data_IF_848997092896
#
_entry.id   IF_848997092896
#
_cell.length_a   1.000
_cell.length_b   1.000
_cell.length_c   1.000
_cell.angle_alpha   90.00
_cell.angle_beta   90.00
_cell.angle_gamma   90.00
#
_symmetry.space_group_name_H-M   'P 1'
#
loop_
_entity.id
_entity.type
_entity.pdbx_description
1 polymer ?
#
# COMPACT_ATOMS: atom_id res chain seq x y z
N UNK A 1 3.27 -15.64 -13.90
CA UNK A 1 3.16 -16.28 -12.86
C UNK A 1 3.89 -16.22 -11.91
N UNK A 2 5.53 -16.70 -12.14
CA UNK A 2 6.94 -16.02 -11.14
C UNK A 2 6.52 -15.09 -10.76
N UNK A 3 6.41 -13.74 -11.51
CA UNK A 3 6.52 -12.28 -11.22
C UNK A 3 5.63 -12.32 -9.85
N UNK A 4 4.28 -12.93 -9.99
CA UNK A 4 3.02 -12.81 -9.18
C UNK A 4 3.75 -13.52 -7.95
N UNK A 5 4.02 -14.53 -7.93
CA UNK A 5 4.86 -15.17 -6.85
C UNK A 5 6.17 -14.34 -6.21
N UNK A 6 6.56 -14.00 -6.46
CA UNK A 6 7.50 -13.03 -6.24
C UNK A 6 7.45 -11.71 -5.74
N UNK A 7 6.08 -10.68 -5.90
CA UNK A 7 5.92 -9.90 -5.89
C UNK A 7 4.97 -9.57 -4.55
N UNK A 8 3.86 -11.31 -4.31
CA UNK A 8 3.38 -11.50 -2.86
C UNK A 8 4.52 -11.56 -1.62
N UNK A 9 5.55 -12.32 -1.78
CA UNK A 9 6.58 -12.63 -0.85
C UNK A 9 7.86 -11.27 -0.77
N UNK A 10 7.98 -10.94 -1.85
CA UNK A 10 9.30 -9.89 -1.44
C UNK A 10 8.77 -8.33 -0.18
N UNK A 11 7.55 -8.49 -0.19
CA UNK A 11 7.53 -6.99 0.44
C UNK A 11 7.33 -7.63 1.91
N UNK A 12 6.98 -9.12 2.27
CA UNK A 12 7.01 -9.26 3.31
C UNK A 12 7.25 -8.93 4.87
N UNK A 13 9.28 -8.72 4.56
CA UNK A 13 9.73 -8.38 5.01
C UNK A 13 9.85 -6.75 5.40
N UNK A 14 9.57 -6.29 4.69
CA UNK A 14 9.28 -4.93 4.93
C UNK A 14 7.99 -4.16 5.32
N UNK A 15 7.19 -5.13 5.65
CA UNK A 15 5.60 -4.65 6.47
C UNK A 15 5.39 -5.89 7.67
N UNK A 16 6.45 -6.35 8.12
CA UNK A 16 6.25 -6.99 9.33
C UNK A 16 5.51 -6.96 10.25
N UNK A 17 5.58 -5.09 10.33
CA UNK A 17 5.30 -4.59 11.03
C UNK A 17 3.47 -4.83 11.37
N UNK A 18 2.94 -5.17 9.77
CA UNK A 18 0.87 -5.25 10.19
C UNK A 18 0.85 -6.66 10.68
N UNK A 19 2.24 -7.56 10.35
CA UNK A 19 1.39 -9.01 11.15
C UNK A 19 2.33 -9.09 12.14
N UNK A 20 3.05 -8.65 12.83
CA UNK A 20 3.99 -8.65 14.03
C UNK A 20 4.28 -7.38 14.70
N UNK A 21 3.15 -7.07 15.00
CA UNK A 21 3.35 -5.41 15.54
C UNK A 21 4.18 -5.54 17.24
N UNK A 22 3.15 -6.32 17.93
CA UNK A 22 3.66 -6.55 19.30
C UNK A 22 4.99 -7.56 19.64
N UNK A 23 5.24 -8.74 18.71
CA UNK A 23 5.95 -9.29 18.70
C UNK A 23 7.49 -8.49 18.36
N UNK A 24 7.57 -7.55 17.41
CA UNK A 24 8.65 -6.97 17.27
C UNK A 24 9.28 -5.78 18.05
N UNK A 25 8.00 -4.93 18.89
CA UNK A 25 8.06 -4.76 20.13
C UNK A 25 9.06 -5.29 21.42
N UNK A 26 8.22 -6.39 21.51
CA UNK A 26 8.79 -7.16 22.69
C UNK A 26 9.99 -7.35 22.23
N UNK A 27 10.36 -8.42 21.02
CA UNK A 27 11.59 -9.34 21.08
C UNK A 27 12.40 -7.59 20.92
N UNK A 28 12.74 -6.79 20.14
CA UNK A 28 13.76 -5.83 19.90
C UNK A 28 13.67 -5.03 20.93
N UNK A 29 12.59 -5.04 22.05
CA UNK A 29 12.65 -4.11 23.06
C UNK A 29 12.83 -2.92 22.87
N UNK A 30 11.97 -2.42 22.15
CA UNK A 30 10.98 -1.12 20.98
C UNK A 30 10.09 -0.87 21.21
N UNK A 31 9.52 0.98 21.54
CA UNK A 31 8.71 1.78 22.01
C UNK A 31 7.62 1.67 20.40
N UNK A 32 6.54 2.06 20.65
CA UNK A 32 5.69 2.06 19.82
C UNK A 32 6.19 2.96 18.78
N UNK A 33 6.16 4.36 19.59
CA UNK A 33 6.99 5.50 18.80
C UNK A 33 8.74 5.25 18.20
N UNK A 34 9.06 4.00 18.37
CA UNK A 34 10.28 3.89 17.78
C UNK A 34 9.90 3.17 16.53
N UNK A 35 8.94 2.43 16.99
CA UNK A 35 8.80 1.25 15.57
C UNK A 35 8.11 2.08 14.36
N UNK A 36 7.36 3.36 14.80
CA UNK A 36 7.02 3.95 13.97
C UNK A 36 7.46 5.05 13.14
N UNK A 37 8.92 5.35 13.67
CA UNK A 37 10.22 6.51 13.10
C UNK A 37 10.86 5.52 12.28
N UNK A 38 10.67 3.96 12.45
CA UNK A 38 11.37 3.21 11.13
C UNK A 38 10.40 3.29 9.93
N UNK A 39 9.61 3.75 10.08
CA UNK A 39 8.55 4.07 8.57
C UNK A 39 9.03 5.37 8.12
N UNK A 40 8.34 6.20 9.03
CA UNK A 40 9.30 7.63 8.78
C UNK A 40 10.75 7.82 7.81
N UNK A 41 12.15 7.21 8.68
CA UNK A 41 12.94 6.76 8.23
C UNK A 41 12.90 6.20 6.54
N UNK A 42 12.25 5.10 6.57
CA UNK A 42 11.88 4.10 5.60
C UNK A 42 11.65 5.24 4.06
N UNK A 43 10.18 5.84 4.63
CA UNK A 43 9.90 6.44 3.68
C UNK A 43 10.82 7.44 3.14
N UNK A 44 11.47 8.63 3.75
CA UNK A 44 12.15 9.26 3.61
C UNK A 44 13.22 8.83 2.87
N UNK A 45 13.88 7.41 2.85
CA UNK A 45 14.52 7.20 2.03
C UNK A 45 14.10 6.75 0.73
N UNK A 46 12.73 6.41 0.40
CA UNK A 46 12.01 5.60 -0.48
C UNK A 46 11.87 7.19 -1.15
N UNK A 47 11.75 8.34 -1.05
CA UNK A 47 11.34 9.40 -1.66
C UNK A 47 12.78 9.83 -2.18
N UNK A 48 13.94 9.70 -1.61
CA UNK A 48 15.28 10.09 -1.62
C UNK A 48 15.36 9.11 -3.20
N UNK A 49 14.99 7.89 -3.15
CA UNK A 49 15.67 6.59 -3.93
C UNK A 49 14.85 6.89 -5.02
N UNK A 50 13.31 7.50 -5.02
CA UNK A 50 12.54 7.73 -6.51
C UNK A 50 12.89 7.54 -7.57
N UNK A 51 13.41 8.89 -7.27
CA UNK A 51 14.38 9.76 -8.71
C UNK A 51 15.76 8.64 -9.30
N UNK A 52 16.50 8.41 -8.71
CA UNK A 52 17.74 7.55 -8.86
C UNK A 52 16.81 6.25 -9.47
N UNK A 53 15.89 5.57 -8.33
CA UNK A 53 15.85 3.88 -9.02
C UNK A 53 14.53 3.91 -10.05
N UNK A 54 14.02 5.26 -10.19
CA UNK A 54 13.51 5.50 -11.81
C UNK A 54 14.16 5.20 -12.79
N UNK A 55 15.43 5.79 -12.74
CA UNK A 55 16.78 6.27 -13.82
C UNK A 55 17.58 4.94 -14.08
N UNK A 56 17.72 4.14 -12.98
CA UNK A 56 18.16 2.77 -13.10
C UNK A 56 17.13 2.04 -13.70
N UNK A 57 15.71 1.60 -13.37
CA UNK A 57 14.98 1.11 -13.99
C UNK A 57 14.97 0.69 -15.51
N UNK A 58 14.97 2.38 -15.73
CA UNK A 58 14.98 2.51 -17.47
C UNK A 58 16.31 2.10 -18.18
N UNK A 59 17.54 1.78 -17.11
CA UNK A 59 18.67 1.84 -17.94
C UNK A 59 19.47 0.37 -17.66
N UNK A 60 18.75 0.07 -16.63
CA UNK A 60 19.73 -1.59 -16.49
C UNK A 60 18.34 -2.46 -17.10
N UNK A 61 18.83 -3.77 -17.39
CA UNK A 61 18.22 -4.75 -17.56
C UNK A 61 17.13 -5.11 -16.41
N UNK A 62 15.87 -5.57 -16.44
CA UNK A 62 14.63 -5.46 -15.75
C UNK A 62 14.89 -6.99 -15.05
N UNK A 63 15.22 -8.39 -15.60
CA UNK A 63 15.53 -9.40 -14.94
C UNK A 63 16.76 -9.17 -14.02
N UNK A 64 17.79 -8.69 -14.09
CA UNK A 64 19.00 -8.36 -13.48
C UNK A 64 18.33 -7.39 -12.00
N UNK A 65 18.18 -6.36 -12.12
CA UNK A 65 17.50 -5.44 -10.98
C UNK A 65 16.42 -6.32 -9.99
N UNK A 66 15.76 -7.20 -10.75
CA UNK A 66 14.49 -8.04 -10.42
C UNK A 66 15.44 -9.09 -8.98
N UNK A 67 16.08 -9.76 -9.81
CA UNK A 67 17.20 -10.43 -9.18
C UNK A 67 17.73 -10.27 -7.99
N UNK A 68 18.53 -9.26 -8.35
CA UNK A 68 19.17 -8.35 -7.33
C UNK A 68 18.33 -8.04 -5.75
N UNK A 69 17.64 -7.03 -6.44
CA UNK A 69 16.73 -7.04 -4.96
C UNK A 69 16.35 -8.19 -4.41
N UNK A 70 15.66 -8.78 -5.02
CA UNK A 70 15.14 -10.20 -4.57
C UNK A 70 16.17 -11.05 -3.52
N UNK A 71 17.46 -11.43 -4.32
CA UNK A 71 18.44 -12.16 -3.72
C UNK A 71 19.36 -11.38 -2.42
N UNK A 72 19.25 -9.92 -2.75
CA UNK A 72 19.35 -9.05 -2.15
C UNK A 72 18.30 -9.14 -0.27
N UNK A 73 17.58 -9.08 -0.41
CA UNK A 73 16.26 -8.82 0.19
C UNK A 73 16.34 -10.68 0.92
N UNK A 74 16.45 -11.71 0.31
CA UNK A 74 16.79 -12.74 0.70
C UNK A 74 17.54 -12.94 1.43
N UNK A 75 18.55 -12.65 1.17
CA UNK A 75 19.84 -12.52 2.30
C UNK A 75 19.90 -11.85 3.22
N UNK A 76 19.15 -10.75 3.38
CA UNK A 76 19.18 -9.41 4.57
C UNK A 76 17.94 -10.37 5.76
N UNK A 77 16.88 -11.17 5.13
CA UNK A 77 16.15 -12.04 5.68
C UNK A 77 17.09 -13.27 6.26
N UNK A 78 17.72 -13.36 5.87
CA UNK A 78 18.02 -14.87 6.15
C UNK A 78 19.05 -14.90 7.58
N UNK A 79 20.01 -13.59 6.96
CA UNK A 79 20.94 -13.17 8.17
C UNK A 79 20.24 -12.46 9.17
N UNK A 80 19.67 -12.01 9.19
CA UNK A 80 18.18 -11.59 10.15
C UNK A 80 18.37 -11.91 11.96
N UNK A 81 18.87 -12.87 12.28
CA UNK A 81 19.03 -13.34 13.36
C UNK A 81 20.89 -12.90 14.32
N UNK A 82 21.43 -12.92 13.28
CA UNK A 82 23.40 -12.66 12.84
C UNK A 82 23.52 -11.18 13.28
N UNK A 83 22.19 -10.15 13.09
CA UNK A 83 22.89 -8.97 13.12
C UNK A 83 21.53 -7.48 13.62
N UNK A 84 20.46 -8.55 13.70
CA UNK A 84 19.58 -7.55 14.59
C UNK A 84 19.05 -8.14 15.80
N UNK A 85 19.52 -7.07 17.01
CA UNK A 85 18.97 -7.58 18.18
C UNK A 85 18.66 -6.47 19.29
N UNK A 86 18.05 -5.37 17.93
CA UNK A 86 17.78 -3.98 19.01
C UNK A 86 17.09 -2.96 17.51
N UNK A 87 16.73 -1.70 18.09
CA UNK A 87 16.20 -0.88 17.22
C UNK A 87 16.86 -0.27 16.17
N UNK A 88 18.47 0.04 16.62
CA UNK A 88 19.19 0.51 15.59
C UNK A 88 19.39 -0.65 14.55
N UNK A 89 19.71 -1.79 14.78
CA UNK A 89 20.10 -2.27 13.44
C UNK A 89 18.43 -3.04 12.87
N UNK A 90 17.62 -3.18 13.47
CA UNK A 90 16.53 -3.26 12.52
C UNK A 90 16.12 -2.01 11.82
N UNK A 91 16.72 -0.53 12.45
CA UNK A 91 16.36 0.51 11.07
C UNK A 91 17.53 0.32 10.24
N UNK A 92 18.83 -0.37 10.34
CA UNK A 92 19.58 -0.55 9.36
C UNK A 92 19.19 -1.64 8.56
N UNK A 93 18.07 -2.69 9.31
CA UNK A 93 17.71 -3.78 8.38
C UNK A 93 16.83 -3.34 7.00
N UNK A 94 15.47 -2.82 7.94
CA UNK A 94 14.79 -1.62 6.89
C UNK A 94 15.22 -0.90 5.81
N UNK A 95 16.41 -0.06 6.22
CA UNK A 95 16.61 1.18 5.31
C UNK A 95 17.53 0.37 4.54
N UNK A 96 18.21 -0.87 4.41
CA UNK A 96 18.80 -1.74 3.50
C UNK A 96 17.44 -2.56 2.71
N UNK A 97 16.07 -2.83 2.83
CA UNK A 97 15.90 -3.39 2.04
C UNK A 97 15.03 -2.17 1.19
N UNK A 98 14.65 -0.80 1.98
CA UNK A 98 13.87 -0.07 1.10
C UNK A 98 15.01 0.37 0.45
N UNK A 99 16.45 0.75 0.55
CA UNK A 99 17.40 0.98 -0.56
C UNK A 99 17.76 -0.30 -2.05
N UNK A 100 17.72 -1.09 -1.31
CA UNK A 100 17.46 -2.52 -2.03
C UNK A 100 16.10 -2.89 -3.39
N UNK A 101 15.35 -1.85 -2.71
CA UNK A 101 14.09 -1.84 -3.83
C UNK A 101 13.74 -0.55 -4.85
N UNK A 102 14.96 0.03 -4.88
CA UNK A 102 14.75 1.71 -5.22
C UNK A 102 13.96 1.61 -6.65
N UNK A 103 14.50 0.41 -6.99
CA UNK A 103 14.61 0.21 -8.74
C UNK A 103 13.67 -0.72 -9.20
N UNK A 104 13.43 -1.84 -8.09
CA UNK A 104 12.60 -2.66 -8.37
C UNK A 104 11.00 -2.95 -9.29
N UNK A 105 10.03 -1.84 -8.40
CA UNK A 105 9.08 -1.55 -9.05
C UNK A 105 8.81 -1.18 -10.58
N UNK A 106 9.57 -0.47 -10.62
CA UNK A 106 9.75 0.49 -12.12
C UNK A 106 10.03 -0.81 -12.71
N UNK A 107 11.57 -1.56 -12.76
CA UNK A 107 11.34 -3.06 -13.50
C UNK A 107 10.09 -3.84 -13.58
N UNK A 108 9.45 -4.34 -12.49
CA UNK A 108 8.50 -4.72 -12.36
C UNK A 108 7.17 -4.47 -13.31
N UNK A 109 7.22 -3.32 -13.39
CA UNK A 109 5.46 -2.49 -13.94
C UNK A 109 6.27 -2.57 -15.37
N UNK A 110 7.70 -1.94 -15.74
CA UNK A 110 7.97 -2.26 -17.27
C UNK A 110 8.15 -3.63 -18.04
N UNK A 111 7.99 -4.90 -17.01
CA UNK A 111 8.01 -6.16 -17.63
C UNK A 111 6.59 -6.49 -17.64
N UNK A 112 5.53 -6.34 -16.67
CA UNK A 112 4.42 -6.36 -16.62
C UNK A 112 3.81 -6.26 -18.21
N UNK A 113 3.66 -4.34 -18.10
CA UNK A 113 3.41 -3.92 -19.05
C UNK A 113 3.40 -4.36 -20.82
N UNK A 114 4.83 -4.53 -20.68
CA UNK A 114 4.87 -5.14 -21.56
C UNK A 114 4.98 -6.58 -22.54
N UNK A 115 4.43 -7.26 -21.55
CA UNK A 115 4.34 -8.63 -21.78
C UNK A 115 3.17 -8.89 -22.23
N UNK A 116 2.26 -8.27 -22.16
CA UNK A 116 0.41 -8.12 -23.02
C UNK A 116 0.56 -7.53 -23.73
N UNK A 117 1.57 -7.06 -24.97
CA UNK A 117 1.22 -6.18 -25.86
C UNK A 117 -0.06 -4.73 -25.43
N UNK A 118 -0.35 -4.41 -26.08
CA UNK A 118 -1.50 -3.23 -25.97
C UNK A 118 -2.95 -3.59 -25.86
N UNK A 119 -3.22 -5.07 -26.47
CA UNK A 119 -4.31 -5.22 -26.05
C UNK A 119 -4.32 -6.22 -25.08
N UNK A 120 -3.44 -6.99 -24.60
CA UNK A 120 -3.65 -8.00 -23.10
C UNK A 120 -3.04 -6.90 -22.18
N UNK A 121 -2.39 -6.48 -21.61
CA UNK A 121 -1.72 -5.55 -20.39
C UNK A 121 -2.83 -5.81 -19.65
N UNK A 122 -3.86 -5.64 -19.36
CA UNK A 122 -4.90 -5.53 -18.48
C UNK A 122 -5.06 -6.85 -17.96
N UNK A 123 -4.93 -7.66 -18.83
CA UNK A 123 -4.85 -9.33 -18.63
C UNK A 123 -3.59 -9.85 -17.87
N UNK A 124 -2.19 -9.55 -18.20
CA UNK A 124 -1.25 -9.76 -17.92
C UNK A 124 -1.02 -8.92 -15.96
N UNK A 125 -1.58 -7.71 -15.80
CA UNK A 125 -1.67 -6.86 -14.72
C UNK A 125 -2.96 -7.68 -13.74
N UNK A 126 -3.70 -8.14 -14.33
CA UNK A 126 -4.54 -9.08 -13.59
C UNK A 126 -4.41 -10.20 -13.19
N UNK A 127 -3.69 -10.98 -13.75
CA UNK A 127 -2.95 -12.03 -13.39
C UNK A 127 -1.72 -12.04 -12.88
N UNK A 128 -0.92 -11.22 -12.67
CA UNK A 128 0.03 -10.65 -11.94
C UNK A 128 -0.52 -10.59 -10.63
N UNK A 129 -1.55 -9.29 -10.15
CA UNK A 129 -2.42 -9.52 -8.77
C UNK A 129 -3.02 -10.27 -8.49
N UNK A 130 -3.19 -11.35 -9.37
CA UNK A 130 -4.31 -12.52 -8.42
C UNK A 130 -3.21 -13.34 -8.00
N UNK A 131 -2.17 -13.62 -8.39
CA UNK A 131 -1.22 -14.29 -8.03
C UNK A 131 -0.04 -13.64 -6.73
N UNK A 132 -0.22 -12.45 -6.69
CA UNK A 132 0.35 -11.51 -6.02
C UNK A 132 -0.55 -11.57 -4.61
N UNK A 133 -1.72 -11.26 -4.68
CA UNK A 133 -2.42 -12.07 -3.30
C UNK A 133 -2.33 -13.00 -2.92
N UNK A 134 -2.44 -14.51 -3.57
CA UNK A 134 -2.36 -15.77 -3.40
C UNK A 134 -1.14 -15.73 -2.78
N UNK A 135 -0.30 -15.64 -3.63
CA UNK A 135 1.00 -16.28 -2.92
C UNK A 135 1.48 -14.95 -1.74
N UNK A 136 1.10 -14.17 -1.70
CA UNK A 136 0.78 -13.24 -0.44
C UNK A 136 0.19 -13.78 0.86
N UNK A 137 -0.81 -14.44 0.90
CA UNK A 137 -1.19 -15.36 1.84
C UNK A 137 -0.71 -16.04 1.65
N UNK A 138 -0.60 -17.29 1.42
CA UNK A 138 -0.09 -18.05 1.58
C UNK A 138 1.73 -17.79 1.91
N UNK A 139 1.95 -17.26 1.33
CA UNK A 139 3.66 -16.79 2.30
C UNK A 139 3.91 -16.13 3.70
N UNK A 140 2.93 -15.71 3.87
CA UNK A 140 2.87 -15.14 5.24
C UNK A 140 1.92 -16.34 6.58
N UNK A 141 1.35 -17.04 5.95
CA UNK A 141 1.27 -18.43 6.91
C UNK A 141 2.14 -19.23 7.30
N UNK A 142 3.03 -19.14 6.25
CA UNK A 142 4.50 -19.75 6.88
C UNK A 142 5.59 -19.28 7.92
N UNK A 143 5.34 -17.61 7.90
CA UNK A 143 6.24 -17.21 8.77
C UNK A 143 5.43 -17.06 10.49
N UNK A 144 3.89 -17.13 10.21
CA UNK A 144 2.80 -17.28 11.20
C UNK A 144 3.26 -18.58 11.97
N UNK A 145 3.11 -19.58 11.09
CA UNK A 145 3.59 -20.69 11.70
C UNK A 145 4.81 -21.17 12.70
N UNK A 146 5.47 -21.23 11.55
CA UNK A 146 7.31 -20.97 12.04
C UNK A 146 7.07 -20.03 13.38
N UNK A 147 6.54 -19.19 13.59
CA UNK A 147 7.00 -18.37 14.87
C UNK A 147 5.84 -18.81 15.93
N UNK A 148 5.27 -19.55 15.54
CA UNK A 148 4.23 -20.02 16.84
C UNK A 148 4.87 -21.06 17.16
N UNK A 149 5.51 -22.08 16.83
CA UNK A 149 6.47 -23.12 16.70
C UNK A 149 7.26 -22.90 18.25
N UNK A 150 8.09 -21.73 18.17
CA UNK A 150 9.20 -21.19 18.98
C UNK A 150 9.22 -20.21 20.00
N UNK A 151 8.11 -19.86 20.14
CA UNK A 151 7.53 -19.12 20.99
C UNK A 151 7.93 -17.15 21.09
N UNK A 152 7.95 -16.61 22.33
CA UNK A 152 8.33 -15.27 22.24
C UNK A 152 9.45 -14.08 21.03
N UNK A 153 10.15 -15.41 22.25
CA UNK A 153 12.12 -14.77 22.04
C UNK A 153 13.01 -14.97 20.94
N UNK A 154 12.00 -16.34 20.63
CA UNK A 154 13.09 -16.64 18.90
C UNK A 154 11.90 -16.50 17.65
N UNK A 155 11.04 -16.38 18.22
CA UNK A 155 9.98 -16.41 16.81
C UNK A 155 10.19 -15.51 15.88
N UNK A 156 10.17 -14.11 16.49
CA UNK A 156 10.03 -12.74 15.09
C UNK A 156 11.81 -13.40 14.54
N UNK A 157 12.48 -14.28 14.64
CA UNK A 157 14.03 -14.47 13.94
C UNK A 157 13.71 -15.64 13.27
N UNK A 158 12.44 -16.64 13.66
CA UNK A 158 12.22 -17.19 12.52
C UNK A 158 11.28 -17.16 11.35
N UNK A 159 10.39 -16.60 12.01
CA UNK A 159 9.30 -15.96 11.11
C UNK A 159 10.34 -14.91 9.63
N UNK A 160 10.98 -14.46 10.50
CA UNK A 160 12.21 -13.54 9.49
C UNK A 160 12.85 -14.51 8.39
N UNK A 161 13.51 -15.58 8.70
CA UNK A 161 14.38 -16.84 8.29
C UNK A 161 13.16 -17.13 7.55
N UNK A 162 12.37 -17.45 7.68
CA UNK A 162 11.06 -18.49 6.82
C UNK A 162 10.67 -17.60 5.57
N UNK A 163 10.58 -16.15 6.22
CA UNK A 163 10.31 -15.66 4.79
C UNK A 163 11.42 -15.21 3.99
N UNK A 164 12.36 -15.21 4.31
CA UNK A 164 13.52 -15.07 3.62
C UNK A 164 14.14 -16.61 2.95
N UNK A 165 13.50 -17.90 3.16
CA UNK A 165 13.46 -19.21 2.47
C UNK A 165 12.35 -18.64 1.56
N UNK A 166 11.39 -18.14 1.81
CA UNK A 166 10.06 -18.53 0.54
C UNK A 166 10.68 -17.53 -0.12
N UNK A 167 11.10 -16.12 -0.22
CA UNK A 167 11.89 -15.14 -1.12
C UNK A 167 12.59 -15.64 -1.76
N UNK A 168 13.72 -16.61 -1.09
CA UNK A 168 14.89 -16.86 -1.83
C UNK A 168 14.12 -18.39 -3.10
N UNK A 169 13.14 -19.03 -2.27
CA UNK A 169 12.26 -19.95 -3.83
C UNK A 169 11.86 -19.16 -4.74
N UNK A 170 11.20 -17.99 -4.31
CA UNK A 170 10.47 -17.38 -5.20
C UNK A 170 11.60 -16.43 -6.42
N UNK A 171 12.78 -16.13 -5.57
CA UNK A 171 13.99 -15.74 -6.33
C UNK A 171 14.05 -16.89 -7.40
N UNK A 172 14.82 -18.14 -7.24
CA UNK A 172 14.76 -19.06 -8.02
C UNK A 172 13.87 -19.62 -8.94
N UNK A 173 12.62 -19.38 -8.35
CA UNK A 173 12.02 -19.58 -9.40
C UNK A 173 11.83 -17.99 -10.82
N UNK A 174 11.93 -16.75 -10.63
CA UNK A 174 12.15 -15.99 -11.47
C UNK A 174 13.69 -16.22 -12.01
N UNK A 175 14.66 -16.88 -11.26
CA UNK A 175 16.06 -16.89 -12.08
C UNK A 175 15.25 -18.00 -13.10
N UNK A 176 15.03 -18.84 -13.24
CA UNK A 176 14.61 -20.33 -14.01
C UNK A 176 13.74 -19.79 -15.21
N UNK A 177 12.54 -19.22 -14.82
CA UNK A 177 11.54 -19.23 -15.73
C UNK A 177 11.69 -17.33 -16.40
N UNK A 178 11.85 -16.18 -15.50
CA UNK A 178 11.64 -15.16 -16.34
C UNK A 178 12.80 -14.92 -17.22
N UNK A 179 12.83 -14.45 -18.26
CA UNK A 179 13.32 -14.11 -19.56
C UNK A 179 13.70 -12.67 -19.51
N UNK A 180 15.05 -12.86 -19.97
CA UNK A 180 15.69 -11.91 -20.09
C UNK A 180 15.48 -10.94 -22.02
N UNK A 181 15.81 -9.35 -21.64
CA UNK A 181 15.44 -8.49 -23.07
C UNK A 181 15.72 -9.35 -24.33
N UNK A 182 16.54 -10.31 -24.24
CA UNK A 182 17.03 -10.71 -25.76
C UNK A 182 16.34 -11.60 -25.75
N UNK A 183 15.97 -12.99 -24.93
CA UNK A 183 14.72 -13.64 -25.35
C UNK A 183 13.50 -13.23 -25.70
N UNK A 184 12.90 -11.45 -25.18
CA UNK A 184 12.10 -11.14 -25.44
C UNK A 184 12.02 -10.59 -26.62
N UNK A 185 13.24 -9.93 -27.52
CA UNK A 185 13.32 -9.05 -27.62
C UNK A 185 13.04 -10.03 -29.78
N UNK A 186 13.68 -11.57 -29.00
CA UNK A 186 13.83 -12.51 -30.22
C UNK A 186 12.29 -13.11 -30.60
N UNK A 187 11.29 -12.83 -29.54
CA UNK A 187 10.14 -13.16 -29.40
C UNK A 187 8.96 -12.03 -30.34
N UNK A 188 9.73 -10.70 -30.44
CA UNK A 188 8.93 -9.63 -30.81
C UNK A 188 8.43 -8.70 -30.19
N UNK A 189 8.73 -8.91 -28.60
CA UNK A 189 8.60 -7.80 -27.78
C UNK A 189 9.66 -6.88 -26.68
N UNK A 190 9.72 -5.92 -27.24
CA UNK A 190 10.64 -5.04 -26.31
C UNK A 190 10.08 -4.36 -25.47
N UNK A 191 11.32 -4.43 -24.40
CA UNK A 191 10.71 -3.43 -22.93
C UNK A 191 10.86 -1.90 -23.04
N UNK A 192 9.57 -1.78 -23.54
CA UNK A 192 9.78 -0.11 -23.60
C UNK A 192 9.57 0.60 -21.98
N UNK A 193 10.32 1.33 -21.67
CA UNK A 193 9.79 1.89 -20.58
C UNK A 193 8.88 3.07 -20.75
N UNK A 194 7.78 3.15 -19.54
CA UNK A 194 6.65 4.13 -19.37
C UNK A 194 7.57 5.40 -19.97
N UNK A 195 6.62 6.25 -20.93
CA UNK A 195 7.30 8.04 -21.11
C UNK A 195 7.37 8.59 -19.96
N UNK A 196 8.66 9.30 -19.77
CA UNK A 196 8.98 9.67 -18.49
C UNK A 196 8.16 11.19 -18.32
N UNK A 197 7.74 10.98 -16.94
CA UNK A 197 7.06 12.31 -16.48
C UNK A 197 7.75 13.47 -16.89
N UNK A 198 6.57 13.99 -17.95
CA UNK A 198 7.44 15.56 -18.48
C UNK A 198 7.37 16.38 -17.39
N UNK A 199 8.31 16.78 -16.96
CA UNK A 199 8.70 17.66 -15.79
C UNK A 199 7.90 19.52 -16.17
N UNK A 200 7.93 19.13 -17.60
CA UNK A 200 7.41 20.49 -18.03
C UNK A 200 5.71 20.86 -18.00
N UNK A 201 5.53 19.63 -17.30
CA UNK A 201 3.50 19.85 -17.11
C UNK A 201 3.51 19.68 -15.56
N UNK A 202 4.07 19.29 -14.77
CA UNK A 202 4.18 19.78 -13.21
C UNK A 202 3.44 21.01 -12.72
N UNK A 203 4.52 21.99 -12.88
CA UNK A 203 3.57 23.34 -12.75
C UNK A 203 2.31 23.59 -13.12
N UNK A 204 1.41 23.27 -14.49
CA UNK A 204 0.64 23.20 -15.20
C UNK A 204 -0.34 22.49 -14.28
N UNK A 205 -0.05 21.01 -13.95
CA UNK A 205 -0.91 20.29 -12.90
C UNK A 205 -1.26 20.85 -11.70
N UNK A 206 -0.28 21.44 -11.07
CA UNK A 206 -0.26 21.53 -9.52
C UNK A 206 -0.86 22.97 -9.53
N UNK A 207 -1.32 23.46 -10.25
CA UNK A 207 -2.44 25.06 -10.59
C UNK A 207 -3.70 24.37 -10.81
N UNK A 208 -4.27 23.20 -11.03
CA UNK A 208 -5.48 22.93 -11.15
C UNK A 208 -6.32 22.46 -9.80
N UNK A 209 -7.25 23.04 -9.75
CA UNK A 209 -8.04 22.13 -8.41
C UNK A 209 -7.70 20.63 -8.07
N UNK A 210 -8.51 19.94 -9.65
CA UNK A 210 -8.64 19.11 -9.22
C UNK A 210 -7.32 17.77 -9.33
N UNK A 211 -6.09 18.44 -8.91
CA UNK A 211 -5.23 17.82 -8.49
C UNK A 211 -4.96 17.60 -7.08
N UNK A 212 -5.54 19.07 -6.23
CA UNK A 212 -5.52 18.88 -5.45
C UNK A 212 -6.55 18.05 -4.49
N UNK A 213 -7.79 18.19 -5.00
CA UNK A 213 -8.99 16.99 -4.81
C UNK A 213 -8.67 15.58 -5.06
N UNK A 214 -7.72 15.10 -5.83
CA UNK A 214 -7.44 13.84 -6.15
C UNK A 214 -6.13 13.45 -4.83
N UNK A 215 -4.87 14.49 -4.35
CA UNK A 215 -4.75 14.78 -3.77
C UNK A 215 -4.96 14.20 -2.12
N UNK A 216 -6.19 14.97 -1.59
CA UNK A 216 -6.76 14.85 -0.50
C UNK A 216 -7.55 13.57 0.00
N UNK A 217 -8.24 13.54 -1.49
CA UNK A 217 -9.00 12.01 -1.65
C UNK A 217 -8.22 10.59 -1.54
N UNK A 218 -7.13 10.44 -1.92
CA UNK A 218 -6.07 9.63 -1.88
C UNK A 218 -5.15 9.66 -0.55
N UNK A 219 -5.15 10.55 0.19
CA UNK A 219 -4.73 11.05 1.42
C UNK A 219 -5.64 10.02 2.36
N UNK A 220 -7.38 10.27 2.24
CA UNK A 220 -7.86 9.77 3.29
C UNK A 220 -7.81 8.53 2.77
N UNK A 221 -8.17 8.02 1.75
CA UNK A 221 -8.10 6.76 1.27
C UNK A 221 -7.31 5.97 1.91
N UNK A 222 -5.70 6.49 1.60
CA UNK A 222 -4.69 5.73 2.21
C UNK A 222 -5.04 5.65 3.38
N UNK A 223 -5.31 6.95 4.14
CA UNK A 223 -5.41 6.64 5.68
C UNK A 223 -5.86 5.93 6.41
N UNK A 224 -6.89 5.34 5.96
CA UNK A 224 -7.61 4.23 6.76
C UNK A 224 -6.85 2.56 5.70
N UNK A 225 -6.88 2.70 4.49
CA UNK A 225 -6.17 1.75 3.89
C UNK A 225 -4.55 0.98 4.42
N UNK A 226 -3.98 2.05 4.64
CA UNK A 226 -2.58 1.86 5.76
C UNK A 226 -2.96 1.59 7.34
N UNK A 227 -3.72 2.30 7.86
CA UNK A 227 -3.81 1.90 9.19
C UNK A 227 -4.96 1.04 10.13
N UNK A 228 -5.43 -0.07 8.91
CA UNK A 228 -6.72 -0.97 9.13
C UNK A 228 -5.33 -1.85 10.14
N UNK A 229 -4.40 -2.14 9.95
CA UNK A 229 -3.31 -2.97 10.94
C UNK A 229 -3.38 -2.55 12.31
N UNK A 230 -3.76 -1.42 12.53
CA UNK A 230 -3.92 -1.32 14.12
C UNK A 230 -5.06 -1.83 14.70
N UNK A 231 -6.01 -2.64 14.21
CA UNK A 231 -6.82 -3.71 15.03
C UNK A 231 -5.83 -4.61 15.23
N UNK A 232 -4.21 -5.02 14.94
CA UNK A 232 -3.41 -6.14 15.35
C UNK A 232 -3.33 -5.29 16.90
N UNK A 233 -2.30 -4.75 17.03
CA UNK A 233 -2.02 -4.51 18.80
C UNK A 233 -3.44 -4.39 19.46
N UNK A 234 -4.48 -3.42 18.86
CA UNK A 234 -5.59 -3.50 19.87
C UNK A 234 -6.07 -4.63 19.87
N UNK A 235 -6.50 -5.73 19.25
CA UNK A 235 -7.03 -7.05 19.88
C UNK A 235 -6.00 -7.48 20.74
N UNK A 236 -4.72 -7.53 20.71
CA UNK A 236 -4.05 -8.56 21.63
C UNK A 236 -4.14 -6.88 23.16
N UNK A 237 -3.97 -5.68 23.34
CA UNK A 237 -3.49 -4.98 23.99
C UNK A 237 -4.90 -4.83 24.57
N UNK A 238 -5.83 -4.41 24.23
CA UNK A 238 -7.50 -3.86 24.32
C UNK A 238 -8.15 -5.19 25.00
N UNK A 239 -8.19 -6.32 23.42
CA UNK A 239 -9.01 -7.10 24.01
C UNK A 239 -8.38 -8.65 24.77
N UNK A 240 -6.93 -8.62 24.55
CA UNK A 240 -6.36 -9.55 25.49
C UNK A 240 -6.33 -11.17 24.52
N UNK A 241 -6.26 -10.99 23.09
CA UNK A 241 -6.36 -12.27 22.56
C UNK A 241 -4.83 -12.32 22.39
N UNK A 242 -4.48 -13.95 21.84
CA UNK A 242 -3.12 -14.41 21.85
C UNK A 242 -2.60 -13.47 20.56
N UNK A 243 -1.17 -13.16 21.07
CA UNK A 243 -0.57 -12.39 19.85
C UNK A 243 -0.69 -13.42 18.22
N UNK A 244 -0.28 -14.49 18.29
CA UNK A 244 -0.26 -15.60 17.00
C UNK A 244 -1.75 -15.57 16.29
N UNK A 245 -2.71 -15.48 17.06
CA UNK A 245 -4.44 -15.45 16.81
C UNK A 245 -4.49 -14.31 15.86
N UNK A 246 -4.07 -12.79 16.75
CA UNK A 246 -4.22 -11.59 16.06
C UNK A 246 -3.38 -11.49 14.83
N UNK A 247 -2.47 -11.97 14.97
CA UNK A 247 -1.58 -12.11 13.83
C UNK A 247 -2.01 -12.98 12.32
N UNK A 248 -2.34 -13.96 12.62
CA UNK A 248 -3.41 -14.86 11.56
C UNK A 248 -4.64 -13.63 11.23
N UNK A 249 -5.30 -12.88 11.56
CA UNK A 249 -6.46 -12.33 11.97
C UNK A 249 -5.81 -10.85 11.32
N UNK A 250 -4.53 -10.41 11.10
CA UNK A 250 -3.98 -9.42 10.59
C UNK A 250 -3.71 -9.88 8.70
N UNK A 251 -3.33 -10.85 8.52
CA UNK A 251 -2.85 -11.80 7.41
C UNK A 251 -4.18 -12.02 6.48
N UNK A 252 -5.43 -11.82 7.62
CA UNK A 252 -7.08 -12.28 6.89
C UNK A 252 -7.63 -10.76 6.37
N UNK A 253 -6.97 -10.04 7.28
CA UNK A 253 -7.73 -8.85 6.66
C UNK A 253 -6.84 -8.08 5.46
N UNK A 254 -5.43 -7.75 5.59
CA UNK A 254 -4.70 -7.30 4.17
C UNK A 254 -4.62 -8.42 3.02
N UNK A 255 -4.97 -9.77 3.12
CA UNK A 255 -5.26 -10.26 1.72
C UNK A 255 -6.61 -10.84 1.45
N UNK A 256 -7.26 -11.49 2.42
CA UNK A 256 -8.39 -11.83 2.36
C UNK A 256 -9.37 -10.55 1.84
N UNK A 257 -9.22 -9.41 2.08
CA UNK A 257 -10.25 -8.33 1.72
C UNK A 257 -9.38 -7.77 0.34
N UNK A 258 -8.27 -8.35 -0.06
CA UNK A 258 -8.32 -7.92 -1.76
C UNK A 258 -8.93 -8.69 -2.60
N UNK A 259 -9.74 -9.78 -2.25
CA UNK A 259 -10.65 -10.35 -3.14
C UNK A 259 -11.94 -9.70 -3.50
N UNK A 260 -11.93 -8.55 -1.98
CA UNK A 260 -13.43 -7.57 -2.47
C UNK A 260 -12.88 -6.46 -3.21
N UNK A 261 -11.90 -6.08 -3.72
CA UNK A 261 -11.14 -5.07 -4.34
C UNK A 261 -12.27 -4.89 -5.51
N UNK A 262 -12.20 -5.81 -6.28
CA UNK A 262 -13.30 -5.60 -7.77
C UNK A 262 -14.84 -5.19 -7.34
N UNK A 263 -15.00 -5.37 -6.00
CA UNK A 263 -16.24 -4.77 -5.99
C UNK A 263 -16.62 -3.68 -6.01
N UNK A 264 -15.55 -2.39 -5.51
CA UNK A 264 -15.56 -1.33 -5.59
C UNK A 264 -15.73 -0.86 -7.52
N UNK A 265 -15.10 -1.18 -7.86
CA UNK A 265 -15.22 -1.16 -9.61
C UNK A 265 -16.77 -1.28 -9.40
N UNK A 266 -17.42 -2.49 -9.51
CA UNK A 266 -18.48 -2.80 -9.16
C UNK A 266 -20.17 -1.66 -8.86
N UNK A 267 -19.27 -1.10 -7.34
CA UNK A 267 -20.42 -0.14 -7.22
C UNK A 267 -20.09 1.24 -7.29
N UNK A 268 -18.81 1.39 -7.70
CA UNK A 268 -18.86 3.15 -8.34
C UNK A 268 -19.52 3.35 -10.34
N UNK A 269 -19.36 1.70 -10.74
CA UNK A 269 -19.28 1.83 -12.39
C UNK A 269 -20.95 1.18 -12.14
N UNK A 270 -21.44 0.84 -11.92
CA UNK A 270 -22.67 -0.40 -11.87
C UNK A 270 -24.16 -0.07 -11.45
N UNK A 271 -23.63 0.38 -9.61
CA UNK A 271 -24.71 0.32 -8.58
C UNK A 271 -24.60 1.77 -8.60
N UNK A 272 -23.54 2.91 -8.39
CA UNK A 272 -23.56 4.33 -8.35
C UNK A 272 -23.61 5.05 -9.48
N UNK A 273 -23.05 4.27 -10.14
CA UNK A 273 -22.92 5.05 -11.57
C UNK A 273 -21.81 6.76 -11.43
N UNK A 274 -21.43 6.62 -10.44
CA UNK A 274 -20.33 7.37 -9.93
C UNK A 274 -19.44 7.50 -8.76
N UNK A 275 -17.98 7.16 -9.12
CA UNK A 275 -17.17 7.14 -8.44
C UNK A 275 -16.99 7.97 -6.84
N UNK A 276 -17.93 9.19 -6.98
CA UNK A 276 -17.57 10.48 -5.85
C UNK A 276 -18.36 10.19 -5.03
N UNK A 277 -20.34 9.07 -6.05
CA UNK A 277 -21.20 8.51 -4.79
C UNK A 277 -20.87 7.93 -4.21
N UNK A 278 -19.85 6.73 -4.66
CA UNK A 278 -19.85 5.71 -4.25
C UNK A 278 -18.81 5.73 -2.82
N UNK A 279 -17.69 7.24 -3.33
CA UNK A 279 -17.01 7.38 -2.12
C UNK A 279 -17.69 8.24 -0.80
N UNK A 280 -18.57 8.93 -1.11
CA UNK A 280 -19.80 9.18 0.16
C UNK A 280 -20.57 8.23 1.19
N UNK A 281 -20.87 7.18 0.10
CA UNK A 281 -21.39 6.01 0.75
C UNK A 281 -20.48 5.14 1.29
N UNK A 282 -19.18 4.73 0.90
CA UNK A 282 -18.10 3.80 1.49
C UNK A 282 -17.29 4.82 2.63
N UNK A 283 -17.01 5.98 2.01
CA UNK A 283 -16.82 6.75 3.79
C UNK A 283 -17.60 6.35 4.99
N UNK A 284 -18.95 6.72 4.79
CA UNK A 284 -20.14 6.91 5.41
C UNK A 284 -20.20 5.25 6.14
N UNK A 285 -20.16 4.50 5.27
CA UNK A 285 -20.07 2.78 6.52
C UNK A 285 -18.94 3.07 7.01
N UNK A 286 -17.24 3.59 6.40
CA UNK A 286 -16.33 3.13 7.29
C UNK A 286 -16.37 4.46 8.36
N UNK A 287 -16.81 5.43 8.37
CA UNK A 287 -16.69 6.00 9.35
C UNK A 287 -17.82 5.55 10.61
N UNK A 288 -18.78 4.79 10.81
CA UNK A 288 -20.09 3.97 11.34
C UNK A 288 -18.72 2.85 11.52
N UNK A 289 -18.33 2.02 10.81
CA UNK A 289 -17.04 1.24 11.38
C UNK A 289 -16.18 0.74 11.76
N UNK A 290 -15.50 2.45 12.52
CA UNK A 290 -14.48 3.23 12.72
C UNK A 290 -15.00 3.50 14.52
N UNK A 291 -16.52 4.07 14.49
CA UNK A 291 -17.14 3.91 15.98
C UNK A 291 -17.40 2.92 16.26
N UNK A 292 -17.64 1.84 16.08
CA UNK A 292 -18.21 0.30 16.80
C UNK A 292 -17.47 0.13 17.96
N UNK A 293 -15.71 0.32 17.46
CA UNK A 293 -15.05 -0.44 18.25
C UNK A 293 -14.82 0.57 19.82
N UNK A 294 -15.46 1.95 19.88
CA UNK A 294 -15.77 2.02 20.83
C UNK A 294 -16.54 1.54 21.98
N UNK A 295 -17.70 0.84 21.42
CA UNK A 295 -18.40 -0.09 22.50
C UNK A 295 -17.83 -1.22 22.57
N UNK A 296 -16.36 -1.68 22.15
CA UNK A 296 -15.76 -2.91 22.97
C UNK A 296 -14.94 -2.90 24.13
N UNK A 297 -14.86 -3.76 25.16
CA UNK A 297 -14.08 -3.81 25.83
C UNK A 297 -13.28 -4.86 26.17
N UNK A 298 -12.45 -5.46 27.21
CA UNK A 298 -11.94 -6.77 27.93
C UNK A 298 -12.79 -7.87 27.99
N UNK A 299 -14.62 -7.62 28.38
CA UNK A 299 -15.38 -8.18 28.61
C UNK A 299 -16.28 -8.23 27.00
N UNK A 300 -15.96 -7.91 26.31
CA UNK A 300 -16.64 -8.16 25.10
C UNK A 300 -16.35 -9.65 24.74
N UNK A 301 -17.08 -10.27 23.54
CA UNK A 301 -17.24 -11.33 23.04
C UNK A 301 -15.71 -11.07 22.07
N UNK A 302 -14.76 -12.21 22.47
CA UNK A 302 -13.46 -12.27 21.87
C UNK A 302 -13.92 -12.43 20.38
N UNK A 303 -14.52 -13.79 19.98
CA UNK A 303 -14.77 -14.06 18.54
C UNK A 303 -15.36 -12.98 17.75
N UNK A 304 -16.35 -12.43 18.46
CA UNK A 304 -17.04 -11.41 17.74
C UNK A 304 -16.39 -10.29 17.54
N UNK A 305 -15.41 -9.82 18.26
CA UNK A 305 -14.55 -8.41 18.08
C UNK A 305 -13.43 -8.50 16.71
N UNK A 306 -12.63 -10.41 17.23
CA UNK A 306 -12.14 -10.85 16.17
C UNK A 306 -12.69 -10.50 14.51
N UNK A 307 -13.44 -11.36 14.28
CA UNK A 307 -14.75 -10.73 13.21
C UNK A 307 -14.76 -9.67 12.74
N UNK A 308 -14.91 -8.95 13.87
CA UNK A 308 -15.27 -7.57 13.36
C UNK A 308 -14.24 -7.29 12.83
N UNK A 309 -13.47 -7.12 13.42
CA UNK A 309 -12.00 -6.64 12.68
C UNK A 309 -11.70 -6.30 11.24
N UNK A 310 -12.21 -7.58 10.56
CA UNK A 310 -12.17 -7.89 9.14
C UNK A 310 -12.91 -6.72 8.69
N UNK A 311 -14.29 -6.51 8.69
CA UNK A 311 -15.03 -5.76 8.05
C UNK A 311 -14.73 -4.60 7.70
N UNK A 312 -14.15 -3.50 8.51
CA UNK A 312 -13.70 -2.02 7.80
C UNK A 312 -12.96 -2.47 6.63
N UNK A 313 -11.71 -3.44 6.99
CA UNK A 313 -11.05 -3.83 5.76
C UNK A 313 -11.59 -4.54 4.70
N UNK A 314 -12.60 -5.19 4.29
CA UNK A 314 -13.67 -5.35 3.22
C UNK A 314 -14.04 -3.71 2.59
N UNK A 315 -14.58 -3.06 3.17
CA UNK A 315 -15.08 -1.77 2.62
C UNK A 315 -13.75 -0.37 2.15
N UNK A 316 -13.04 -0.76 2.77
CA UNK A 316 -11.55 0.23 2.82
C UNK A 316 -10.74 -0.77 1.77
N UNK A 317 -10.72 -1.60 1.31
CA UNK A 317 -10.13 -1.93 0.24
C UNK A 317 -10.97 -1.89 -1.18
N UNK A 318 -12.30 -1.75 -1.02
CA UNK A 318 -13.64 -1.92 -2.18
C UNK A 318 -13.39 -0.28 -2.31
N UNK A 319 -13.11 0.62 -1.39
CA UNK A 319 -12.91 2.18 -1.79
C UNK A 319 -11.07 2.11 -2.65
N UNK A 320 -10.41 1.97 -1.62
CA UNK A 320 -9.05 1.89 -2.07
C UNK A 320 -8.98 1.49 -3.90
N UNK A 321 -9.47 0.25 -4.08
CA UNK A 321 -9.40 0.12 -5.32
C UNK A 321 -9.89 0.76 -6.46
N UNK A 322 -11.23 1.71 -6.28
CA UNK A 322 -11.20 2.59 -7.38
C UNK A 322 -10.96 4.29 -6.75
N UNK A 323 -9.49 4.33 -6.01
CA UNK A 323 -9.27 5.69 -6.36
C UNK A 323 -8.62 6.90 -7.55
N UNK A 324 -8.01 5.77 -8.19
CA UNK A 324 -7.77 6.78 -9.40
C UNK A 324 -8.53 6.72 -10.48
N UNK A 325 -9.90 5.76 -10.27
CA UNK A 325 -10.71 6.22 -11.16
C UNK A 325 -11.37 7.84 -11.11
N UNK A 326 -11.34 8.30 -10.36
CA UNK A 326 -11.69 9.76 -9.86
C UNK A 326 -10.87 10.74 -10.60
N UNK A 327 -9.71 9.94 -11.35
CA UNK A 327 -9.16 11.21 -12.39
C UNK A 327 -10.19 11.55 -13.32
N UNK A 328 -11.07 10.35 -13.80
CA UNK A 328 -12.16 10.83 -14.81
C UNK A 328 -12.98 11.31 -14.55
N UNK A 329 -13.08 11.49 -13.12
CA UNK A 329 -14.52 12.35 -12.95
C UNK A 329 -14.38 13.94 -12.82
N UNK A 330 -12.52 13.94 -12.30
CA UNK A 330 -11.96 15.26 -12.28
C UNK A 330 -11.21 15.72 -13.52
N UNK A 331 -11.60 15.05 -14.81
CA UNK A 331 -11.80 15.53 -16.08
C UNK A 331 -9.91 15.66 -16.74
N UNK A 332 -8.86 14.92 -15.60
CA UNK A 332 -7.58 14.98 -15.83
C UNK A 332 -7.68 14.34 -17.60
N UNK A 333 -6.68 15.24 -18.47
CA UNK A 333 -6.24 14.31 -19.23
C UNK A 333 -5.23 13.31 -19.39
N UNK A 334 -5.38 12.17 -20.45
CA UNK A 334 -4.75 10.89 -20.20
C UNK A 334 -3.31 10.98 -19.92
N UNK A 335 -2.68 12.39 -21.28
CA UNK A 335 -1.59 12.71 -21.06
C UNK A 335 -0.47 12.99 -19.94
N UNK A 336 -1.58 13.66 -18.75
CA UNK A 336 -0.82 13.78 -17.86
C UNK A 336 -1.62 13.41 -16.53
N UNK A 337 -2.00 12.42 -16.63
CA UNK A 337 -2.90 11.57 -15.68
C UNK A 337 -1.75 10.68 -14.50
N UNK A 338 -0.31 10.30 -15.11
CA UNK A 338 0.67 10.16 -14.84
C UNK A 338 1.28 10.81 -13.54
N UNK A 339 1.50 12.18 -14.03
CA UNK A 339 2.31 13.19 -13.35
C UNK A 339 1.23 13.61 -12.06
N UNK A 340 -0.22 13.48 -12.37
CA UNK A 340 -1.52 14.44 -10.95
C UNK A 340 -1.24 12.66 -10.24
N UNK A 341 -1.24 11.30 -10.91
CA UNK A 341 -1.19 9.99 -9.83
C UNK A 341 0.28 10.09 -9.16
N UNK A 342 1.32 10.61 -9.49
CA UNK A 342 2.30 10.51 -8.67
C UNK A 342 2.70 11.44 -7.77
N UNK A 343 1.64 13.17 -8.14
CA UNK A 343 1.49 14.35 -7.06
C UNK A 343 0.46 13.60 -5.61
N UNK A 344 -0.54 12.46 -6.32
CA UNK A 344 -1.32 12.45 -5.27
C UNK A 344 -1.04 11.31 -4.16
N UNK A 345 0.11 10.45 -4.57
CA UNK A 345 1.15 9.33 -4.65
C UNK A 345 1.85 10.21 -3.40
N UNK A 346 2.48 11.07 -3.45
CA UNK A 346 3.31 11.68 -2.56
C UNK A 346 2.51 11.85 -1.24
N UNK A 347 1.21 11.95 -1.11
CA UNK A 347 -0.02 11.85 0.12
C UNK A 347 0.27 10.61 1.01
N UNK A 348 0.54 9.55 0.44
CA UNK A 348 0.67 8.13 0.90
C UNK A 348 1.65 7.82 1.65
N UNK A 349 2.96 8.68 1.25
CA UNK A 349 4.24 8.63 1.47
C UNK A 349 4.26 9.77 2.90
N UNK A 350 3.27 10.74 3.45
CA UNK A 350 3.16 11.38 4.40
C UNK A 350 2.56 11.16 5.54
N UNK A 351 0.96 9.91 5.09
CA UNK A 351 0.70 8.58 5.63
C UNK A 351 1.80 8.19 6.30
N UNK A 352 2.38 6.85 5.41
CA UNK A 352 3.65 5.98 6.20
C UNK A 352 4.43 6.63 7.13
N UNK A 353 4.70 7.96 6.83
CA UNK A 353 5.61 8.75 7.64
C UNK A 353 5.44 8.90 8.65
N UNK A 354 3.72 9.50 8.84
CA UNK A 354 3.59 10.86 10.17
C UNK A 354 2.86 9.92 11.08
N UNK A 355 2.14 9.15 10.43
CA UNK A 355 0.06 8.53 11.26
C UNK A 355 0.77 7.65 12.38
N UNK A 356 2.32 6.84 12.13
CA UNK A 356 2.77 5.75 12.65
C UNK A 356 3.34 5.95 14.24
N UNK A 357 4.26 7.69 13.74
CA UNK A 357 4.74 8.36 14.81
C UNK A 357 3.54 8.62 15.80
N UNK A 358 2.78 9.34 15.33
CA UNK A 358 1.97 10.15 15.68
C UNK A 358 0.82 8.82 16.69
N UNK A 359 0.24 7.78 16.59
CA UNK A 359 -0.25 6.46 16.46
C UNK A 359 0.23 5.87 17.69
N UNK A 360 1.65 5.54 17.06
CA UNK A 360 2.70 5.06 18.46
C UNK A 360 2.98 6.16 19.32
N UNK A 361 2.86 7.34 19.42
CA UNK A 361 3.15 8.35 20.35
C UNK A 361 1.79 7.88 21.65
N UNK A 362 0.37 8.00 20.89
CA UNK A 362 -0.45 7.53 21.43
C UNK A 362 -1.14 6.55 22.37
N UNK A 363 -0.25 5.37 21.51
CA UNK A 363 -0.42 4.37 22.62
C UNK A 363 0.34 4.32 23.75
N UNK A 364 1.88 4.59 23.44
CA UNK A 364 2.99 5.33 24.54
C UNK A 364 2.86 5.84 25.43
N UNK A 365 2.04 6.69 25.56
CA UNK A 365 1.82 7.95 26.58
C UNK A 365 0.50 7.90 27.42
N UNK A 366 -0.79 7.04 26.44
CA UNK A 366 -2.14 6.67 26.82
C UNK A 366 -2.72 5.31 27.05
N UNK A 367 -1.83 3.73 26.46
CA UNK A 367 -1.82 2.85 27.03
C UNK A 367 -2.80 2.18 25.59
N UNK A 368 -3.67 1.55 26.03
CA UNK A 368 -5.42 1.20 25.68
C UNK A 368 -6.17 2.50 24.95
N UNK A 369 -6.74 3.27 25.76
CA UNK A 369 -6.58 4.43 25.60
C UNK A 369 -6.45 5.50 23.94
N UNK A 370 -4.75 5.07 23.54
CA UNK A 370 -3.89 5.22 22.90
C UNK A 370 -5.08 4.67 21.25
N UNK A 371 -5.33 3.77 21.25
CA UNK A 371 -6.07 3.33 20.40
C UNK A 371 -7.85 3.79 20.40
N UNK A 372 -8.49 4.11 20.90
CA UNK A 372 -9.83 5.15 21.28
C UNK A 372 -9.35 6.37 20.56
N UNK A 373 -8.29 7.08 20.62
CA UNK A 373 -7.66 8.43 19.64
C UNK A 373 -7.29 7.86 18.56
N UNK A 374 -6.81 6.32 18.00
CA UNK A 374 -6.41 5.98 16.90
C UNK A 374 -7.89 6.13 15.66
N UNK A 375 -9.02 5.15 16.71
CA UNK A 375 -10.15 4.89 16.14
C UNK A 375 -10.83 6.07 16.00
N UNK A 376 -10.90 7.11 16.51
CA UNK A 376 -11.66 8.77 16.42
C UNK A 376 -10.87 8.94 15.29
N UNK A 377 -9.74 9.33 15.33
CA UNK A 377 -9.24 9.95 14.31
C UNK A 377 -9.42 9.49 12.69
N UNK A 378 -9.47 7.66 13.09
CA UNK A 378 -9.56 7.14 11.71
C UNK A 378 -11.21 7.76 11.32
N UNK A 379 -12.03 7.85 12.04
CA UNK A 379 -13.80 8.37 12.10
C UNK A 379 -13.91 10.12 11.62
N UNK A 380 -12.92 10.21 11.92
CA UNK A 380 -12.78 11.46 11.71
C UNK A 380 -12.18 12.12 10.49
N UNK A 381 -11.15 11.04 9.66
CA UNK A 381 -10.98 10.95 8.80
C UNK A 381 -11.82 10.92 7.62
N UNK A 382 -12.78 9.99 7.88
CA UNK A 382 -13.90 9.59 6.70
C UNK A 382 -14.86 11.12 6.78
N UNK A 383 -15.36 11.79 7.46
CA UNK A 383 -15.88 13.00 7.46
C UNK A 383 -14.95 13.66 6.04
N UNK A 384 -13.61 14.01 6.19
CA UNK A 384 -12.95 14.61 5.11
C UNK A 384 -12.96 13.95 4.16
N UNK A 385 -12.89 12.78 3.61
CA UNK A 385 -13.00 11.44 2.85
C UNK A 385 -14.67 12.09 2.14
N UNK A 386 -15.63 11.95 3.14
CA UNK A 386 -16.69 12.55 2.54
C UNK A 386 -16.75 13.93 1.43
N UNK A 387 -16.26 14.90 2.37
CA UNK A 387 -16.01 16.43 2.22
C UNK A 387 -15.19 16.07 0.35
N UNK A 388 -14.25 15.60 0.51
CA UNK A 388 -13.17 15.48 -0.71
C UNK A 388 -14.47 14.87 -1.46
N UNK A 389 -14.87 13.40 -1.58
CA UNK A 389 -16.04 13.22 -2.95
C UNK A 389 -17.01 14.10 -3.28
N UNK A 390 -17.33 15.01 -2.41
CA UNK A 390 -18.30 15.65 -2.22
C UNK A 390 -17.99 16.89 -3.26
N UNK A 391 -16.90 17.36 -3.05
CA UNK A 391 -16.03 17.96 -4.02
C UNK A 391 -15.68 17.53 -5.35
N UNK A 392 -15.49 16.20 -5.23
CA UNK A 392 -15.36 15.64 -6.84
C UNK A 392 -16.12 15.64 -7.50
N UNK A 393 -17.64 15.44 -7.18
CA UNK A 393 -18.93 15.68 -7.83
C UNK A 393 -19.07 16.94 -8.21
N UNK A 394 -18.41 18.16 -7.34
CA UNK A 394 -19.09 19.63 -7.40
C UNK A 394 -18.16 19.82 -9.02
N UNK A 395 -16.72 19.56 -8.56
CA UNK A 395 -15.85 19.75 -9.74
C UNK A 395 -16.37 19.33 -10.98
N UNK A 396 -16.47 17.54 -11.21
CA UNK A 396 -17.70 17.26 -12.17
C UNK A 396 -18.22 18.05 -12.90
N UNK A 397 -19.75 18.20 -12.24
CA UNK A 397 -20.77 18.72 -12.74
C UNK A 397 -20.40 20.25 -13.28
N UNK A 398 -18.97 20.84 -12.66
CA UNK A 398 -18.73 22.46 -13.03
C UNK A 398 -17.82 21.46 -14.51
N UNK A 399 -16.90 21.07 -14.48
CA UNK A 399 -16.27 20.65 -15.96
C UNK A 399 -17.41 20.53 -16.95
N UNK A 400 -18.94 19.77 -16.94
CA UNK A 400 -19.44 19.35 -17.81
C UNK A 400 -20.30 20.55 -17.85
N UNK A 401 -20.58 21.45 -16.89
CA UNK A 401 -21.30 22.87 -17.45
C UNK A 401 -20.52 23.76 -18.19
N UNK A 402 -18.80 23.41 -18.61
CA UNK A 402 -18.09 23.85 -19.34
C UNK A 402 -17.48 25.17 -18.56
N UNK A 403 -17.54 25.20 -17.35
CA UNK A 403 -17.21 26.17 -16.53
C UNK A 403 -16.08 25.96 -15.91
N UNK A 404 -15.42 24.99 -15.99
CA UNK A 404 -13.88 24.80 -15.69
C UNK A 404 -13.48 23.93 -16.45
N UNK A 405 -11.66 23.89 -17.34
CA UNK A 405 -11.17 23.51 -17.99
C UNK A 405 -10.07 23.34 -17.58
N UNK A 406 -9.40 22.29 -17.70
CA UNK A 406 -8.11 21.83 -18.01
C UNK A 406 -6.97 21.97 -18.65
N UNK A 407 -6.18 23.31 -18.56
CA UNK A 407 -5.13 23.59 -19.64
C UNK A 407 -3.68 23.30 -19.65
N UNK A 408 -3.49 22.81 -20.55
CA UNK A 408 -2.28 22.53 -20.46
C UNK A 408 -1.24 23.81 -21.58
N UNK A 409 0.07 23.78 -21.67
CA UNK A 409 0.85 24.53 -22.28
C UNK A 409 0.14 24.69 -23.48
N UNK A 410 -0.02 26.19 -23.86
CA UNK A 410 -0.26 26.41 -25.21
C UNK A 410 -2.08 25.85 -25.25
N UNK A 411 -2.81 25.90 -24.62
CA UNK A 411 -4.22 26.01 -24.96
C UNK A 411 -4.66 27.40 -24.24
N UNK A 412 -5.43 27.87 -24.83
CA UNK A 412 -6.75 29.31 -24.54
C UNK A 412 -7.85 28.99 -23.81
N UNK A 413 -7.92 29.68 -22.98
CA UNK A 413 -8.87 29.45 -21.63
C UNK A 413 -10.31 29.93 -22.46
N UNK A 414 -11.46 28.83 -22.37
CA UNK A 414 -12.50 29.32 -22.52
C UNK A 414 -12.99 30.37 -21.82
N UNK A 415 -13.97 31.67 -22.16
CA UNK A 415 -14.40 32.65 -21.95
C UNK A 415 -15.10 32.51 -20.61
N UNK A 416 -16.53 30.87 -20.53
CA UNK A 416 -17.09 30.67 -19.48
C UNK A 416 -16.39 30.09 -18.63
N UNK A 417 -15.05 29.76 -18.46
CA UNK A 417 -14.19 29.19 -17.67
C UNK A 417 -14.00 30.06 -16.18
N UNK A 418 -14.47 29.53 -14.96
CA UNK A 418 -14.42 30.13 -13.86
C UNK A 418 -12.78 30.58 -13.05
N UNK A 419 -11.38 29.84 -13.73
CA UNK A 419 -10.12 29.70 -13.15
C UNK A 419 -9.75 29.39 -14.53
#
# INVERSE_FOLDING_TARGET
VSLGIMGGTIYTTSYLRFAFYTQLIDSLRMTNVQLGLVSTITNAISFIIAIPGSFLADKLEAKRVILFSCGSISLLALLFPLYVHGYPSYVFFQCANTLVMGAYWGCLMKYINNLGGEEEAGNSFGTYYLINGLSGALGNFIPLWAQAQFGDESGVNVAVVSMGIVTTVATVLVLIFLEDEKQLSERGIQLKGDEPINIRHIPYVLKWPGTYIIFFAYLTTYTLYANVSYFNPYLIDVIGIDPDASSVYSVIRSYGAMVVAPLGGIMADKVFKSTSTWYIVAFAIAGVMWAVPFLFSSESNVTMVCIYSILPSLVIFALYSVTYSILRELHIPATVAGTAIGISSTSGTFVDGVWPVLFGSWIDKFGSTGYTYIFMFLAADCILGIICAIGIGRHHKKCLEGKRVQLLKGQERPEACEW
#
